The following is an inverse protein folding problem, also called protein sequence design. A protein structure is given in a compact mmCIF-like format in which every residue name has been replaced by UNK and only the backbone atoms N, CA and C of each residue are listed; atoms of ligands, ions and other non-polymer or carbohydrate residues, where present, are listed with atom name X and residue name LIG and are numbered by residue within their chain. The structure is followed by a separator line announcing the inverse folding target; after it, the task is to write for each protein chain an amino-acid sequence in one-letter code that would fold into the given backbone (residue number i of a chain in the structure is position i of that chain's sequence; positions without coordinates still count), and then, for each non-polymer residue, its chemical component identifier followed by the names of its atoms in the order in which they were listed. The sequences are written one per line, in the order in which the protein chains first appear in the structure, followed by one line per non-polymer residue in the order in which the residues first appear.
data_IF_062508614565
#
_entry.id   IF_062508614565
#
_cell.length_a   1.000
_cell.length_b   1.000
_cell.length_c   1.000
_cell.angle_alpha   90.00
_cell.angle_beta   90.00
_cell.angle_gamma   90.00
#
_symmetry.space_group_name_H-M   'P 1'
#
loop_
_entity.id
_entity.type
_entity.pdbx_description
1 polymer ?
#
# COMPACT_ATOMS: atom_id res chain seq x y z
N UNK A 1 25.35 21.36 37.71
CA UNK A 1 24.94 22.41 37.02
C UNK A 1 25.76 21.94 35.85
N UNK A 2 24.63 20.89 34.88
CA UNK A 2 24.71 20.77 33.72
C UNK A 2 23.22 20.74 32.84
N UNK A 3 23.06 21.18 32.07
CA UNK A 3 21.76 21.54 31.38
C UNK A 3 21.72 20.07 30.53
N UNK A 4 20.87 19.57 30.42
CA UNK A 4 20.00 18.55 29.27
C UNK A 4 19.91 19.48 28.28
N UNK A 5 20.02 19.59 26.96
CA UNK A 5 19.34 20.37 26.28
C UNK A 5 18.71 18.99 25.56
N UNK A 6 17.16 19.40 26.01
CA UNK A 6 15.92 18.86 25.83
C UNK A 6 16.06 18.90 23.98
N UNK A 7 16.02 18.68 23.12
CA UNK A 7 15.96 18.07 21.73
C UNK A 7 14.32 17.81 21.53
N UNK A 8 13.27 18.52 20.73
CA UNK A 8 12.19 17.57 20.91
C UNK A 8 12.38 16.13 20.00
N UNK A 9 12.00 15.20 20.72
CA UNK A 9 11.51 13.86 19.56
C UNK A 9 10.52 14.34 18.53
N UNK A 10 11.54 14.47 17.08
CA UNK A 10 10.86 14.58 15.87
C UNK A 10 9.95 13.82 15.78
N UNK A 11 8.22 14.30 15.66
CA UNK A 11 7.50 13.24 15.48
C UNK A 11 7.86 12.41 14.22
N UNK A 12 7.60 11.58 14.30
CA UNK A 12 6.79 9.97 13.43
C UNK A 12 5.71 10.47 12.61
N UNK A 13 5.98 11.04 11.74
CA UNK A 13 5.12 11.28 10.63
C UNK A 13 3.43 11.46 10.87
N UNK A 14 3.03 12.48 10.66
CA UNK A 14 1.53 12.63 10.28
C UNK A 14 1.49 11.51 9.66
N UNK A 15 0.10 10.96 9.69
CA UNK A 15 -0.53 10.35 8.01
C UNK A 15 -0.87 11.83 7.04
N UNK A 16 0.20 11.74 6.57
CA UNK A 16 0.66 13.00 6.07
C UNK A 16 0.21 13.43 4.74
N UNK A 17 -0.76 13.52 4.63
CA UNK A 17 -1.21 14.75 3.33
C UNK A 17 -1.90 16.15 4.37
N UNK A 18 -1.56 17.17 4.61
CA UNK A 18 -1.47 18.53 5.16
C UNK A 18 -2.63 19.04 3.93
N UNK A 19 -3.46 18.59 4.16
CA UNK A 19 -5.07 18.98 3.41
C UNK A 19 -4.66 20.93 3.85
N UNK A 20 -3.93 21.48 2.52
CA UNK A 20 -3.70 22.65 2.30
C UNK A 20 -5.06 22.83 1.72
N UNK A 21 -6.21 23.37 1.86
CA UNK A 21 -7.36 23.56 0.75
C UNK A 21 -6.50 24.54 -0.03
N UNK A 22 -7.02 23.93 -1.50
CA UNK A 22 -6.84 25.28 -2.65
C UNK A 22 -8.21 25.83 -2.85
N UNK A 23 -8.47 26.92 -2.71
CA UNK A 23 -9.47 27.70 -3.00
C UNK A 23 -9.17 27.50 -4.86
N UNK A 24 -10.03 26.95 -5.34
CA UNK A 24 -10.49 26.46 -6.80
C UNK A 24 -11.44 27.48 -7.16
N UNK A 25 -11.22 28.55 -7.66
CA UNK A 25 -11.35 29.45 -8.50
C UNK A 25 -10.63 29.26 -10.40
N UNK A 26 -11.17 28.49 -10.60
CA UNK A 26 -10.65 28.73 -12.17
C UNK A 26 -11.08 27.74 -13.21
N UNK A 27 -11.99 27.27 -13.65
CA UNK A 27 -12.25 26.29 -14.95
C UNK A 27 -10.63 26.18 -15.24
N UNK A 28 -10.52 24.32 -15.90
CA UNK A 28 -9.32 24.03 -16.38
C UNK A 28 -9.80 24.06 -17.98
N UNK A 29 -8.77 24.87 -18.73
CA UNK A 29 -9.19 24.51 -20.29
C UNK A 29 -8.54 23.50 -20.61
N UNK A 30 -9.22 22.24 -21.21
CA UNK A 30 -9.19 21.05 -21.92
C UNK A 30 -8.32 21.33 -22.62
N UNK A 31 -7.37 20.81 -22.96
CA UNK A 31 -6.38 20.67 -24.12
C UNK A 31 -7.15 19.49 -24.82
N UNK A 32 -7.38 19.42 -26.26
CA UNK A 32 -7.79 18.87 -26.95
C UNK A 32 -6.85 17.42 -27.78
N UNK A 33 -7.43 16.59 -27.97
CA UNK A 33 -6.75 15.26 -28.28
C UNK A 33 -5.67 15.19 -29.35
N UNK A 34 -4.84 15.69 -29.85
CA UNK A 34 -3.59 15.33 -30.54
C UNK A 34 -3.49 13.88 -30.82
N UNK A 35 -3.33 12.94 -31.90
CA UNK A 35 -2.65 12.18 -32.24
C UNK A 35 -1.83 11.05 -31.41
N UNK A 36 -2.38 10.88 -30.11
CA UNK A 36 -1.38 9.60 -29.55
C UNK A 36 -2.41 8.61 -29.67
N UNK A 37 -3.55 8.06 -30.03
CA UNK A 37 -4.09 7.18 -29.65
C UNK A 37 -3.60 5.59 -29.91
N UNK A 38 -2.17 5.52 -30.44
CA UNK A 38 -1.83 4.01 -31.21
C UNK A 38 -0.92 3.38 -30.16
N UNK A 39 -0.13 4.23 -29.66
CA UNK A 39 0.84 3.54 -28.94
C UNK A 39 0.42 3.02 -27.58
N UNK A 40 -0.51 3.32 -26.81
CA UNK A 40 -1.45 3.25 -25.51
C UNK A 40 -1.75 1.58 -25.41
N UNK A 41 -1.76 0.79 -26.79
CA UNK A 41 -2.60 -0.79 -26.66
C UNK A 41 -1.14 -1.51 -26.32
N UNK A 42 0.26 -1.07 -27.02
CA UNK A 42 1.67 -2.16 -26.57
C UNK A 42 1.74 -1.89 -25.23
N UNK A 43 1.49 -0.67 -24.17
CA UNK A 43 1.83 -0.79 -22.89
C UNK A 43 1.37 -1.14 -21.93
N UNK A 44 -0.25 -1.83 -22.10
CA UNK A 44 -0.66 -2.47 -21.25
C UNK A 44 -1.04 -4.04 -21.38
N UNK A 45 0.20 -4.60 -22.56
CA UNK A 45 0.51 -5.77 -22.48
C UNK A 45 1.94 -6.60 -22.10
N UNK A 46 2.97 -5.16 -21.41
CA UNK A 46 4.15 -5.62 -21.12
C UNK A 46 4.50 -5.28 -19.96
N UNK A 47 3.26 -4.89 -18.97
CA UNK A 47 3.72 -4.38 -17.68
C UNK A 47 3.02 -5.82 -16.91
N UNK A 48 3.57 -5.67 -15.65
CA UNK A 48 3.39 -6.80 -14.57
C UNK A 48 1.95 -6.47 -13.48
N UNK A 49 1.27 -7.16 -13.64
CA UNK A 49 -0.03 -6.92 -12.53
C UNK A 49 0.35 -7.14 -11.02
N UNK A 50 -0.08 -6.47 -10.29
CA UNK A 50 0.26 -6.39 -8.99
C UNK A 50 -1.23 -7.40 -8.89
N UNK A 51 -0.48 -8.50 -7.92
CA UNK A 51 -1.61 -9.86 -7.53
C UNK A 51 -2.19 -9.94 -6.26
N UNK A 52 -0.60 -9.64 -5.26
CA UNK A 52 -1.44 -9.98 -4.24
C UNK A 52 -0.47 -8.84 -3.22
N UNK A 53 -1.00 -8.46 -1.86
CA UNK A 53 -0.21 -7.71 -1.28
C UNK A 53 -0.28 -9.20 -0.06
N UNK A 54 0.85 -9.47 0.38
CA UNK A 54 1.44 -10.31 1.41
C UNK A 54 1.74 -9.55 2.55
N UNK A 55 1.27 -10.62 3.59
CA UNK A 55 1.64 -10.39 5.16
C UNK A 55 2.33 -11.51 5.36
N UNK A 56 3.38 -11.61 5.93
CA UNK A 56 4.19 -12.16 6.96
C UNK A 56 3.66 -12.44 8.59
N UNK A 57 2.88 -13.41 8.51
CA UNK A 57 1.88 -13.26 10.14
C UNK A 57 2.49 -14.66 10.91
N UNK A 58 2.36 -14.35 12.47
CA UNK A 58 2.48 -15.27 13.15
C UNK A 58 1.82 -16.64 13.50
N UNK A 59 0.29 -15.58 13.19
CA UNK A 59 -1.01 -16.38 13.44
C UNK A 59 -1.84 -16.24 11.74
N UNK A 60 -1.49 -17.03 10.48
CA UNK A 60 -2.13 -16.06 9.30
C UNK A 60 -3.44 -16.50 9.17
N UNK A 61 -4.14 -17.29 9.97
CA UNK A 61 -5.41 -17.73 9.80
C UNK A 61 -6.29 -16.92 11.05
N UNK A 62 -5.68 -16.07 12.23
CA UNK A 62 -6.22 -15.36 12.88
C UNK A 62 -6.00 -14.01 12.05
N UNK A 63 -5.11 -13.57 11.51
CA UNK A 63 -4.49 -12.57 10.87
C UNK A 63 -6.00 -11.96 9.39
N UNK A 64 -6.13 -12.88 8.75
CA UNK A 64 -6.84 -13.24 7.44
C UNK A 64 -8.44 -12.84 8.26
N UNK A 65 -8.65 -13.82 9.44
CA UNK A 65 -10.13 -13.71 9.92
C UNK A 65 -10.27 -12.09 10.36
N UNK A 66 -9.41 -11.17 10.64
CA UNK A 66 -9.40 -10.06 11.28
C UNK A 66 -9.94 -9.54 9.99
N UNK A 67 -9.28 -9.29 9.06
CA UNK A 67 -9.13 -8.48 7.88
C UNK A 67 -9.92 -8.96 6.69
N UNK A 68 -10.98 -10.33 7.21
CA UNK A 68 -11.82 -10.91 6.53
C UNK A 68 -13.10 -10.18 7.08
N UNK A 69 -13.48 -9.99 8.63
CA UNK A 69 -14.38 -9.20 9.17
C UNK A 69 -14.60 -8.05 8.86
N UNK A 70 -13.30 -7.08 8.38
CA UNK A 70 -13.20 -5.77 8.56
C UNK A 70 -13.42 -5.46 7.33
N UNK A 71 -13.41 -5.80 6.06
CA UNK A 71 -13.35 -5.60 4.42
C UNK A 71 -14.39 -6.33 4.28
N UNK A 72 -15.17 -7.46 4.58
CA UNK A 72 -16.49 -8.21 4.17
C UNK A 72 -15.62 -8.88 2.92
N UNK A 73 -14.35 -9.21 3.19
CA UNK A 73 -13.88 -10.25 2.05
C UNK A 73 -13.95 -11.78 1.99
N UNK A 74 -13.97 -12.73 0.91
CA UNK A 74 -14.11 -14.17 1.43
C UNK A 74 -12.60 -14.51 1.14
N UNK A 75 -12.98 -15.72 2.20
CA UNK A 75 -11.73 -16.38 3.05
C UNK A 75 -11.70 -17.72 2.33
N UNK A 76 -10.76 -17.59 1.41
CA UNK A 76 -10.16 -19.05 1.34
C UNK A 76 -8.85 -19.75 1.33
N UNK A 77 -8.46 -20.93 1.01
CA UNK A 77 -7.15 -21.97 1.23
C UNK A 77 -6.50 -21.40 0.15
N UNK A 78 -4.80 -20.59 0.47
CA UNK A 78 -3.69 -20.55 -0.54
C UNK A 78 -3.35 -21.81 -1.10
N UNK A 79 -3.13 -22.31 -1.95
CA UNK A 79 -2.68 -23.76 -2.89
C UNK A 79 -1.53 -23.15 -2.41
N UNK A 80 -0.23 -22.51 -2.07
CA UNK A 80 1.27 -22.27 -1.76
C UNK A 80 1.16 -22.26 0.02
N UNK A 81 0.05 -22.87 0.61
CA UNK A 81 -0.19 -23.04 1.97
C UNK A 81 -0.35 -22.18 2.94
N UNK A 82 -0.79 -20.61 2.55
CA UNK A 82 -1.07 -19.72 3.31
C UNK A 82 -3.12 -19.99 3.26
N UNK A 83 -3.09 -18.71 3.54
CA UNK A 83 -4.82 -17.89 3.44
C UNK A 83 -4.90 -16.66 2.79
N UNK A 84 -5.62 -16.64 1.66
CA UNK A 84 -5.68 -15.84 0.79
C UNK A 84 -7.14 -15.13 1.29
N UNK A 85 -7.81 -13.84 0.95
CA UNK A 85 -8.49 -12.79 0.86
C UNK A 85 -8.47 -12.44 -0.74
N UNK A 86 -10.13 -12.83 -0.37
CA UNK A 86 -10.47 -12.45 -2.28
C UNK A 86 -11.70 -11.31 -1.48
N UNK A 87 -11.02 -10.12 -2.85
CA UNK A 87 -11.85 -8.78 -2.72
C UNK A 87 -13.30 -9.03 -3.44
N UNK A 88 -14.43 -8.23 -2.43
CA UNK A 88 -15.79 -8.43 -3.00
C UNK A 88 -16.26 -7.78 -4.33
N UNK A 89 -15.08 -6.72 -4.64
CA UNK A 89 -14.98 -6.19 -5.89
C UNK A 89 -13.75 -6.27 -6.44
N UNK A 90 -13.44 -5.44 -7.65
CA UNK A 90 -12.48 -5.72 -8.44
C UNK A 90 -11.46 -4.58 -7.87
N UNK A 91 -11.02 -5.01 -7.53
CA UNK A 91 -10.06 -4.01 -6.68
C UNK A 91 -8.53 -4.13 -7.29
N UNK A 92 -8.35 -5.55 -8.02
CA UNK A 92 -7.62 -5.81 -8.97
C UNK A 92 -6.35 -6.24 -8.68
N UNK A 93 -6.23 -6.57 -6.86
CA UNK A 93 -5.35 -7.82 -6.13
C UNK A 93 -5.44 -8.52 -5.02
N UNK A 94 -5.50 -9.45 -4.52
CA UNK A 94 -6.19 -10.07 -3.17
C UNK A 94 -4.81 -9.79 -2.08
N UNK A 95 -5.42 -10.34 -0.98
CA UNK A 95 -4.66 -10.76 0.53
C UNK A 95 -4.05 -11.54 0.70
N UNK A 96 -3.20 -12.03 0.84
CA UNK A 96 -2.60 -13.28 1.14
C UNK A 96 -1.30 -13.41 2.13
N UNK A 97 -1.91 -14.39 3.37
CA UNK A 97 -1.05 -14.66 4.59
C UNK A 97 -0.23 -15.70 4.47
N UNK A 98 1.14 -15.46 4.84
CA UNK A 98 1.99 -16.63 5.07
C UNK A 98 2.44 -16.86 6.57
N UNK A 99 2.55 -17.86 7.10
CA UNK A 99 3.31 -18.09 8.47
C UNK A 99 4.70 -17.57 7.97
N UNK A 100 5.28 -16.78 9.47
CA UNK A 100 6.31 -15.93 9.71
C UNK A 100 6.49 -16.47 11.07
N UNK A 101 8.17 -16.52 11.55
CA UNK A 101 8.27 -16.90 13.26
C UNK A 101 9.10 -15.19 13.96
N UNK A 102 9.25 -14.26 13.11
CA UNK A 102 9.76 -12.81 13.04
C UNK A 102 8.47 -11.78 14.05
N UNK A 103 9.17 -11.31 14.94
CA UNK A 103 8.28 -10.25 15.39
C UNK A 103 8.10 -9.16 15.29
N UNK A 104 7.00 -8.16 14.80
CA UNK A 104 6.81 -7.15 14.19
C UNK A 104 8.31 -5.96 15.31
N UNK A 105 9.06 -5.51 14.46
CA UNK A 105 10.43 -4.79 15.19
C UNK A 105 10.00 -3.57 15.12
N UNK A 106 9.22 -2.90 14.36
CA UNK A 106 8.72 -0.80 15.00
C UNK A 106 7.47 -1.03 13.82
N UNK A 107 7.18 0.36 13.24
CA UNK A 107 5.80 0.61 12.89
C UNK A 107 6.55 0.01 11.32
N UNK A 108 5.48 -0.38 10.25
CA UNK A 108 5.62 -0.87 9.20
C UNK A 108 5.52 0.75 8.29
N UNK A 109 6.28 0.26 7.35
CA UNK A 109 6.28 1.39 6.28
C UNK A 109 5.04 1.06 5.35
N UNK A 110 4.39 0.52 5.59
CA UNK A 110 3.11 0.62 5.18
C UNK A 110 2.15 0.06 6.06
N UNK A 111 0.72 1.35 6.01
CA UNK A 111 -0.72 1.14 6.25
C UNK A 111 -1.82 1.30 5.64
N UNK A 112 -3.25 0.96 5.84
CA UNK A 112 -3.91 1.18 5.35
C UNK A 112 -4.99 2.84 5.52
N UNK A 113 -5.89 2.75 5.10
CA UNK A 113 -6.85 3.96 4.83
C UNK A 113 -8.14 3.10 4.43
N UNK A 114 -9.16 2.94 5.62
CA UNK A 114 -10.76 2.89 5.11
C UNK A 114 -11.30 3.73 5.12
N UNK A 115 -12.12 4.06 4.10
CA UNK A 115 -13.26 5.23 4.19
C UNK A 115 -14.40 5.13 5.17
N UNK A 116 -15.21 6.54 5.12
CA UNK A 116 -16.65 6.26 5.80
C UNK A 116 -17.23 7.40 5.46
N UNK A 117 -18.76 6.89 5.20
CA UNK A 117 -19.78 7.38 4.18
C UNK A 117 -20.28 8.71 5.53
N UNK A 118 -20.03 7.88 6.74
CA UNK A 118 -20.86 9.40 7.75
C UNK A 118 -19.88 8.77 9.09
N UNK A 119 -20.35 10.00 10.13
CA UNK A 119 -18.91 9.89 11.79
C UNK A 119 -20.03 8.18 11.84
N UNK A 120 -21.79 7.74 11.69
CA UNK A 120 -21.65 6.70 12.15
C UNK A 120 -21.14 5.67 11.96
N UNK A 121 -20.69 5.43 10.63
CA UNK A 121 -20.29 4.17 9.69
C UNK A 121 -19.17 4.04 10.50
N UNK A 122 -18.16 5.42 10.35
CA UNK A 122 -16.90 5.47 10.54
C UNK A 122 -16.86 5.29 12.13
N UNK A 123 -17.62 4.63 13.55
CA UNK A 123 -17.98 4.65 14.93
C UNK A 123 -18.03 3.38 14.25
N UNK A 124 -19.13 2.57 13.75
CA UNK A 124 -19.33 1.20 13.37
C UNK A 124 -18.34 0.11 13.09
N UNK A 125 -17.33 1.22 11.94
CA UNK A 125 -16.16 0.39 11.33
C UNK A 125 -15.27 0.18 12.67
N UNK A 126 -14.74 1.32 13.40
CA UNK A 126 -14.00 0.98 14.34
C UNK A 126 -14.56 0.11 15.74
N UNK A 127 -15.85 0.14 15.64
CA UNK A 127 -16.58 -0.83 16.68
C UNK A 127 -16.05 -1.96 16.37
N UNK A 128 -16.45 -2.68 15.08
CA UNK A 128 -16.29 -4.41 14.56
C UNK A 128 -14.64 -4.35 14.33
N UNK A 129 -13.67 -3.96 14.01
CA UNK A 129 -12.60 -3.56 14.37
C UNK A 129 -11.92 -4.04 15.31
N UNK A 130 -12.59 -3.43 16.63
CA UNK A 130 -12.32 -3.53 18.02
C UNK A 130 -13.02 -5.10 18.45
N UNK A 131 -14.33 -5.08 17.89
CA UNK A 131 -14.88 -6.37 18.23
C UNK A 131 -13.73 -7.80 17.91
N UNK A 132 -13.51 -7.27 16.33
CA UNK A 132 -12.60 -8.66 16.07
C UNK A 132 -10.94 -8.55 16.10
N UNK A 133 -10.63 -7.53 17.31
CA UNK A 133 -8.93 -7.96 18.19
C UNK A 133 -8.35 -6.67 17.87
N UNK A 134 -8.82 -5.47 17.06
CA UNK A 134 -7.99 -4.28 16.78
C UNK A 134 -7.76 -3.92 18.02
N UNK A 135 -6.37 -2.76 18.27
CA UNK A 135 -6.56 -1.84 19.01
C UNK A 135 -6.87 -0.46 18.68
N UNK A 136 -6.54 0.46 19.53
CA UNK A 136 -6.29 2.05 19.54
C UNK A 136 -4.51 1.91 19.36
N UNK A 137 -4.03 2.57 18.76
CA UNK A 137 -2.85 2.98 19.00
C UNK A 137 -2.67 4.48 18.66
N UNK A 138 -1.28 5.30 19.61
CA UNK A 138 -1.35 6.10 19.35
C UNK A 138 0.23 6.56 18.90
N UNK A 139 0.09 7.33 17.74
CA UNK A 139 1.49 7.48 16.71
C UNK A 139 1.62 9.14 17.01
N UNK A 140 0.70 9.77 17.67
CA UNK A 140 1.12 11.05 17.76
C UNK A 140 0.12 12.22 17.36
N UNK A 141 -1.03 11.15 16.20
CA UNK A 141 -2.37 12.13 16.02
C UNK A 141 -2.57 13.41 16.77
N UNK A 142 -3.19 13.99 16.55
CA UNK A 142 -3.92 15.42 16.97
C UNK A 142 -5.20 15.05 17.54
N UNK A 143 -5.67 15.81 18.38
CA UNK A 143 -7.37 15.91 18.73
C UNK A 143 -8.33 15.76 18.08
N UNK A 144 -7.76 17.10 16.85
CA UNK A 144 -8.65 17.67 15.32
C UNK A 144 -8.73 17.30 14.36
N UNK A 145 -7.69 16.03 13.93
CA UNK A 145 -7.35 14.80 12.75
C UNK A 145 -8.76 14.13 13.28
N UNK A 146 -9.55 13.66 11.94
CA UNK A 146 -11.17 13.04 12.04
C UNK A 146 -10.86 11.38 11.92
N UNK A 147 -9.82 10.97 11.47
CA UNK A 147 -9.23 9.80 11.09
C UNK A 147 -8.66 9.21 12.72
N UNK A 148 -9.58 7.79 12.73
CA UNK A 148 -9.25 6.76 13.90
C UNK A 148 -7.52 5.52 13.55
N UNK A 149 -7.26 6.12 14.36
CA UNK A 149 -5.54 4.98 14.51
C UNK A 149 -5.81 3.92 15.32
N UNK A 150 -5.67 2.64 14.34
CA UNK A 150 -5.78 1.24 15.23
C UNK A 150 -4.73 0.25 14.50
N UNK A 151 -4.25 -0.86 15.25
CA UNK A 151 -3.63 -1.39 15.13
C UNK A 151 -4.38 -3.13 15.18
N UNK A 152 -4.24 -3.86 13.81
CA UNK A 152 -4.69 -5.19 14.09
C UNK A 152 -4.10 -5.83 14.99
N UNK A 153 -4.76 -7.17 15.18
CA UNK A 153 -4.03 -8.32 16.20
C UNK A 153 -2.87 -8.83 15.63
N UNK A 154 -2.10 -8.13 14.85
CA UNK A 154 -0.37 -8.34 14.87
C UNK A 154 0.29 -7.32 14.74
N UNK A 155 0.04 -6.19 15.03
CA UNK A 155 -0.05 -4.37 15.31
C UNK A 155 0.37 -3.74 13.77
N UNK A 156 -0.48 -4.16 12.88
CA UNK A 156 -0.15 -3.39 11.68
C UNK A 156 -1.27 -2.55 11.19
N UNK A 157 -0.59 -1.11 11.61
CA UNK A 157 -1.19 0.15 11.37
C UNK A 157 -2.21 0.04 10.52
N UNK A 158 -3.35 0.79 11.03
CA UNK A 158 -4.72 1.08 10.08
C UNK A 158 -5.23 2.41 9.98
N UNK A 159 -5.68 3.76 9.36
CA UNK A 159 -6.59 4.12 9.51
C UNK A 159 -8.08 3.92 9.32
N UNK A 160 -9.12 4.51 10.30
CA UNK A 160 -10.44 4.54 9.51
C UNK A 160 -10.73 6.03 9.64
N UNK A 161 -10.13 6.85 8.43
CA UNK A 161 -11.04 7.80 7.73
C UNK A 161 -12.32 8.81 7.86
N UNK A 162 -12.87 9.92 8.28
CA UNK A 162 -13.43 10.66 8.78
C UNK A 162 -14.62 10.70 7.27
N UNK A 163 -15.65 11.12 6.97
CA UNK A 163 -16.31 11.06 6.10
C UNK A 163 -16.11 12.43 5.28
N UNK A 164 -15.90 12.83 4.08
CA UNK A 164 -16.05 13.75 3.32
C UNK A 164 -14.52 13.88 3.15
N UNK A 165 -13.69 12.92 3.18
CA UNK A 165 -12.38 12.98 2.69
C UNK A 165 -12.07 13.13 1.41
N UNK A 166 -11.39 14.29 0.40
CA UNK A 166 -11.52 14.48 -0.64
C UNK A 166 -10.38 13.69 -1.48
N UNK A 167 -9.23 13.46 -1.15
CA UNK A 167 -8.26 13.00 -1.08
C UNK A 167 -9.28 11.27 -1.58
N UNK A 168 -10.06 11.01 -0.63
CA UNK A 168 -10.11 9.15 -0.80
C UNK A 168 -11.40 9.37 -1.77
N UNK A 169 -11.93 9.99 -2.11
CA UNK A 169 -13.39 10.25 -2.64
C UNK A 169 -14.02 8.97 -3.39
N UNK A 170 -13.25 8.96 -4.33
CA UNK A 170 -13.59 7.85 -5.37
C UNK A 170 -13.24 6.20 -5.47
N UNK A 171 -12.33 6.13 -4.37
CA UNK A 171 -11.78 4.72 -3.90
C UNK A 171 -11.81 3.66 -3.34
N UNK A 172 -13.38 3.84 -3.22
CA UNK A 172 -14.06 2.41 -2.08
C UNK A 172 -13.60 2.36 -0.60
N UNK A 173 -13.93 1.21 -0.01
CA UNK A 173 -13.90 0.98 1.50
C UNK A 173 -12.37 0.64 1.53
N UNK A 174 -11.92 -0.18 1.16
CA UNK A 174 -10.61 -0.22 1.10
C UNK A 174 -9.91 0.94 0.42
N UNK A 175 -9.38 2.00 0.45
CA UNK A 175 -9.04 2.78 -0.28
C UNK A 175 -7.48 3.34 -0.73
N UNK A 176 -6.59 3.28 0.60
CA UNK A 176 -5.29 3.42 0.44
C UNK A 176 -4.52 2.49 0.90
N UNK A 177 -2.94 2.64 0.70
CA UNK A 177 -1.97 1.77 0.78
C UNK A 177 -1.36 3.42 1.18
N UNK A 178 -1.03 3.06 2.16
CA UNK A 178 -0.04 4.91 2.19
C UNK A 178 1.27 4.22 3.08
N UNK A 179 2.48 4.44 2.01
CA UNK A 179 3.58 3.56 2.10
C UNK A 179 4.60 5.21 2.35
N UNK A 180 5.94 4.93 3.31
CA UNK A 180 6.70 5.42 3.54
C UNK A 180 7.73 4.88 2.36
N UNK A 181 8.08 6.16 1.75
CA UNK A 181 9.18 6.18 0.39
C UNK A 181 9.01 7.23 -0.16
N UNK A 182 10.30 7.42 -0.93
CA UNK A 182 10.65 8.87 -1.84
C UNK A 182 9.50 8.56 -2.67
N UNK A 183 9.64 10.12 -3.39
CA UNK A 183 9.14 10.04 -4.87
C UNK A 183 9.50 9.44 -6.07
N UNK A 184 10.60 8.89 -5.67
CA UNK A 184 11.51 7.89 -6.71
C UNK A 184 10.61 6.87 -6.98
N UNK A 185 10.50 6.05 -5.40
CA UNK A 185 9.36 5.00 -5.26
C UNK A 185 7.89 5.03 -6.21
N UNK A 186 7.67 6.26 -6.21
CA UNK A 186 6.09 6.23 -6.78
C UNK A 186 6.76 6.54 -8.43
N UNK A 187 7.31 6.72 -9.08
CA UNK A 187 7.70 7.01 -10.03
C UNK A 187 8.27 5.17 -10.68
N UNK A 188 8.71 4.43 -9.92
CA UNK A 188 9.51 3.07 -10.45
C UNK A 188 7.65 2.51 -10.61
N UNK A 189 6.85 2.24 -8.96
CA UNK A 189 5.91 1.81 -9.17
C UNK A 189 4.76 1.97 -10.58
N UNK A 190 4.69 3.38 -10.48
CA UNK A 190 3.90 3.64 -12.10
C UNK A 190 4.57 3.05 -13.13
N UNK A 191 5.70 2.64 -13.20
CA UNK A 191 6.43 2.21 -14.39
C UNK A 191 6.53 0.85 -14.31
N UNK A 192 6.35 0.02 -13.05
CA UNK A 192 6.34 -1.55 -13.24
C UNK A 192 5.15 -1.76 -13.32
N UNK A 193 4.02 -1.25 -12.52
CA UNK A 193 3.03 -1.59 -13.32
C UNK A 193 1.76 -0.91 -14.12
N UNK A 194 2.35 -0.44 -14.76
CA UNK A 194 2.16 0.94 -16.16
C UNK A 194 0.65 1.56 -15.41
N UNK A 195 0.41 2.36 -13.90
CA UNK A 195 -0.58 2.36 -13.20
C UNK A 195 0.00 4.01 -13.19
N UNK A 196 -0.89 4.90 -13.84
CA UNK A 196 -0.81 6.90 -13.84
C UNK A 196 -0.33 6.96 -12.46
N UNK A 197 0.55 8.08 -12.33
CA UNK A 197 0.60 9.20 -11.27
C UNK A 197 -0.63 9.62 -11.22
N UNK A 198 -1.56 9.89 -9.81
CA UNK A 198 -2.35 10.54 -9.41
C UNK A 198 -2.56 11.61 -9.00
N UNK A 199 -0.90 11.82 -8.32
CA UNK A 199 -0.49 12.55 -7.56
C UNK A 199 1.12 12.85 -7.85
N UNK A 200 1.58 14.06 -8.22
CA UNK A 200 3.57 14.11 -7.95
C UNK A 200 3.78 15.46 -7.75
N UNK A 201 3.82 15.81 -6.22
CA UNK A 201 3.71 17.37 -5.92
C UNK A 201 4.78 16.73 -4.73
N UNK A 202 5.39 17.71 -3.83
CA UNK A 202 5.77 18.48 -2.81
C UNK A 202 6.55 17.18 -2.24
N UNK A 203 7.26 16.33 -3.35
CA UNK A 203 7.97 14.77 -3.16
C UNK A 203 7.25 13.80 -2.62
N UNK A 204 5.79 13.83 -2.92
CA UNK A 204 5.29 12.65 -2.36
C UNK A 204 4.22 12.81 -3.49
N UNK A 205 3.57 11.14 -3.80
CA UNK A 205 3.28 10.69 -5.65
C UNK A 205 2.27 9.41 -4.82
N UNK A 206 1.95 9.46 -5.68
CA UNK A 206 0.51 8.41 -4.94
C UNK A 206 0.09 7.69 -7.08
N UNK A 207 0.02 6.90 -7.53
CA UNK A 207 -0.42 6.15 -8.28
C UNK A 207 -1.78 5.50 -8.08
N UNK A 208 -2.69 5.10 -9.33
CA UNK A 208 -3.96 4.24 -9.07
C UNK A 208 -3.83 3.41 -10.50
N UNK A 209 -4.58 2.34 -10.51
CA UNK A 209 -5.05 1.48 -11.42
C UNK A 209 -6.25 1.96 -12.45
N UNK A 210 -5.96 1.96 -13.61
CA UNK A 210 -6.81 2.38 -14.76
C UNK A 210 -8.08 1.81 -14.48
N UNK A 211 -8.23 0.58 -13.52
CA UNK A 211 -9.59 0.03 -14.14
C UNK A 211 -10.63 0.78 -12.13
N UNK A 212 -9.63 1.52 -11.78
CA UNK A 212 -10.31 2.32 -9.93
C UNK A 212 -9.21 1.57 -9.13
N UNK A 213 -10.18 1.10 -8.14
CA UNK A 213 -9.71 0.70 -7.16
C UNK A 213 -9.01 1.54 -5.74
N UNK A 214 -8.58 1.01 -4.58
CA UNK A 214 -7.13 1.91 -4.05
C UNK A 214 -5.91 2.67 -4.45
N UNK A 215 -5.95 3.40 -3.81
CA UNK A 215 -4.43 4.35 -4.26
C UNK A 215 -3.29 3.69 -3.46
N UNK A 216 -2.45 3.53 -4.42
CA UNK A 216 -0.71 3.35 -3.50
C UNK A 216 -0.28 4.82 -3.55
N UNK A 217 -0.22 5.48 -2.41
CA UNK A 217 0.58 6.60 -2.15
C UNK A 217 2.29 6.39 -1.18
N UNK A 218 2.77 7.01 -1.78
CA UNK A 218 4.19 7.88 -1.00
C UNK A 218 4.08 9.09 -0.54
N UNK A 219 4.69 9.10 0.50
CA UNK A 219 4.55 10.01 1.58
C UNK A 219 5.77 11.01 1.84
N UNK A 220 6.63 10.90 0.84
CA UNK A 220 7.75 11.70 1.23
C UNK A 220 8.81 11.39 2.12
N UNK A 221 10.16 12.71 2.54
CA UNK A 221 10.23 12.56 3.70
C UNK A 221 9.93 13.23 4.78
N UNK A 222 10.14 13.08 5.87
CA UNK A 222 11.54 11.82 6.26
C UNK A 222 10.87 10.61 6.23
N UNK A 223 12.07 9.97 5.58
CA UNK A 223 11.65 8.59 5.13
C UNK A 223 12.29 7.72 6.50
N UNK A 224 11.79 6.78 6.58
CA UNK A 224 11.95 5.57 8.07
C UNK A 224 13.09 5.39 7.37
N UNK A 225 13.59 4.99 8.64
CA UNK A 225 14.85 3.56 8.20
C UNK A 225 14.49 2.47 7.77
N UNK A 226 15.00 1.62 6.81
CA UNK A 226 14.86 0.30 6.53
C UNK A 226 15.77 -0.88 7.31
N UNK A 227 14.72 -1.63 8.48
CA UNK A 227 15.47 -2.29 9.72
C UNK A 227 14.71 -3.49 9.41
N UNK A 228 15.36 -4.61 8.80
CA UNK A 228 14.87 -5.62 8.76
C UNK A 228 14.19 -6.00 7.41
N UNK A 229 13.62 -7.11 7.48
CA UNK A 229 12.29 -7.44 6.11
C UNK A 229 11.55 -6.87 6.76
N UNK A 230 10.21 -6.10 5.42
CA UNK A 230 9.01 -5.96 5.63
C UNK A 230 8.37 -7.29 5.88
N UNK A 231 6.78 -6.46 6.54
CA UNK A 231 5.79 -7.80 7.07
C UNK A 231 5.08 -7.63 6.04
N UNK A 232 4.94 -6.57 5.14
CA UNK A 232 3.88 -6.22 3.76
C UNK A 232 4.98 -6.31 2.62
N UNK A 233 4.43 -6.84 1.92
CA UNK A 233 5.29 -6.69 0.81
C UNK A 233 4.12 -6.71 -1.01
N UNK A 234 4.64 -6.31 -1.99
CA UNK A 234 3.62 -7.02 -3.17
C UNK A 234 4.23 -8.07 -3.80
N UNK A 235 3.45 -8.65 -4.27
CA UNK A 235 3.39 -10.09 -5.60
C UNK A 235 3.05 -9.42 -6.45
N UNK A 236 3.63 -9.44 -7.46
CA UNK A 236 3.19 -8.85 -8.84
C UNK A 236 4.00 -10.13 -9.97
N UNK A 237 2.93 -10.33 -11.13
CA UNK A 237 3.73 -11.27 -12.01
C UNK A 237 3.53 -10.33 -13.39
N UNK A 238 4.41 -10.86 -14.56
CA UNK A 238 4.14 -10.70 -15.93
C UNK A 238 2.66 -11.27 -16.28
N UNK A 239 2.32 -10.71 -17.68
CA UNK A 239 1.14 -11.57 -18.61
C UNK A 239 1.36 -12.83 -18.65
N UNK A 240 0.11 -13.98 -18.70
CA UNK A 240 0.26 -15.31 -19.00
C UNK A 240 1.02 -15.46 -20.30
N UNK A 241 1.70 -14.41 -21.39
CA UNK A 241 2.23 -14.61 -22.34
C UNK A 241 3.42 -14.16 -22.22
N UNK A 242 4.20 -13.21 -20.90
CA UNK A 242 5.10 -12.81 -20.77
C UNK A 242 6.33 -13.75 -20.32
N UNK A 243 7.28 -13.30 -19.73
CA UNK A 243 8.82 -13.69 -19.42
C UNK A 243 8.72 -13.40 -18.37
N UNK A 244 8.74 -13.83 -17.33
CA UNK A 244 9.47 -13.39 -15.99
C UNK A 244 11.13 -13.17 -15.85
N UNK A 245 11.71 -13.39 -16.46
CA UNK A 245 13.33 -13.22 -16.27
C UNK A 245 13.45 -11.63 -17.20
N UNK A 246 12.53 -11.70 -18.64
CA UNK A 246 12.57 -10.54 -19.28
C UNK A 246 12.26 -9.03 -18.04
N UNK A 247 10.94 -9.82 -17.64
CA UNK A 247 10.58 -8.52 -16.59
C UNK A 247 11.36 -7.89 -15.49
N UNK A 248 12.07 -9.11 -14.97
CA UNK A 248 13.00 -9.13 -13.52
C UNK A 248 14.25 -8.02 -14.15
N UNK A 249 14.53 -8.25 -15.93
CA UNK A 249 15.32 -7.44 -16.45
C UNK A 249 14.82 -5.93 -16.51
N UNK A 250 13.73 -6.00 -17.43
CA UNK A 250 13.33 -4.59 -17.12
C UNK A 250 12.92 -3.71 -15.59
N UNK A 251 12.72 -4.38 -14.77
CA UNK A 251 12.48 -3.92 -13.42
C UNK A 251 14.20 -3.31 -12.60
N UNK A 252 14.90 -3.85 -13.16
CA UNK A 252 16.24 -3.70 -12.89
C UNK A 252 16.39 -2.18 -13.58
N UNK A 253 16.07 -2.43 -14.56
CA UNK A 253 17.02 -0.84 -15.72
C UNK A 253 15.75 -0.05 -14.99
N UNK A 254 14.92 0.05 -14.18
CA UNK A 254 14.25 0.98 -14.05
C UNK A 254 14.09 1.27 -12.46
N UNK A 255 14.97 0.61 -11.83
CA UNK A 255 15.85 0.56 -10.37
C UNK A 255 15.47 -0.06 -9.37
N UNK A 256 14.55 -1.33 -9.83
CA UNK A 256 14.84 -2.25 -8.66
C UNK A 256 16.43 -3.00 -8.82
N UNK A 257 16.55 -4.03 -7.52
CA UNK A 257 17.58 -4.59 -7.28
C UNK A 257 17.07 -6.19 -6.71
N UNK A 258 17.67 -7.12 -7.33
CA UNK A 258 17.33 -8.47 -6.90
C UNK A 258 18.20 -8.49 -5.65
N UNK A 259 17.44 -9.06 -4.64
CA UNK A 259 17.58 -9.49 -3.35
C UNK A 259 17.97 -11.06 -2.86
N UNK A 260 18.82 -11.43 -2.19
CA UNK A 260 18.55 -12.70 -1.22
C UNK A 260 17.71 -12.70 0.31
N UNK A 261 17.18 -12.78 0.32
CA UNK A 261 16.45 -13.04 1.94
C UNK A 261 16.52 -14.16 2.57
N UNK A 262 17.32 -14.82 1.87
CA UNK A 262 16.91 -16.48 2.74
C UNK A 262 16.17 -17.77 2.29
N UNK A 263 15.13 -17.20 0.72
CA UNK A 263 14.01 -17.84 0.47
C UNK A 263 14.31 -19.13 0.00
N UNK A 264 15.88 -19.64 0.04
CA UNK A 264 16.24 -20.66 -1.14
C UNK A 264 15.90 -20.88 -2.31
N UNK A 265 14.89 -22.16 -2.86
CA UNK A 265 15.04 -22.57 -4.07
C UNK A 265 13.55 -22.68 -4.60
N UNK A 266 12.99 -21.54 -5.10
CA UNK A 266 11.55 -20.61 -5.24
C UNK A 266 11.44 -20.30 -6.45
N UNK A 267 9.91 -20.03 -7.25
CA UNK A 267 9.82 -20.10 -8.62
C UNK A 267 9.81 -19.01 -8.39
N UNK A 268 9.73 -17.82 -7.72
CA UNK A 268 9.68 -15.96 -7.60
C UNK A 268 11.01 -15.98 -7.65
N UNK A 269 11.57 -14.34 -8.21
CA UNK A 269 12.14 -13.69 -7.66
C UNK A 269 12.35 -12.77 -6.91
N UNK A 270 12.59 -12.70 -5.56
CA UNK A 270 12.46 -11.28 -5.02
C UNK A 270 13.64 -10.03 -5.39
N UNK A 271 13.06 -9.22 -5.16
CA UNK A 271 13.53 -7.67 -5.48
C UNK A 271 13.35 -6.56 -4.40
N UNK A 272 14.11 -5.90 -4.34
CA UNK A 272 13.99 -4.33 -3.77
C UNK A 272 13.62 -3.41 -4.84
N UNK A 273 12.54 -2.71 -3.88
CA UNK A 273 12.28 -1.46 -5.01
C UNK A 273 13.57 -0.34 -4.80
N UNK A 274 13.76 0.95 -5.49
CA UNK A 274 14.39 1.89 -5.00
C UNK A 274 15.04 2.38 -3.45
N UNK A 275 14.09 2.24 -2.52
CA UNK A 275 13.94 2.53 -1.30
C UNK A 275 14.41 1.31 -0.44
N UNK A 276 14.48 0.06 -0.87
CA UNK A 276 14.69 -1.54 -0.35
C UNK A 276 13.56 -2.16 0.29
N UNK A 277 12.76 -1.76 -0.29
CA UNK A 277 11.19 -2.54 0.06
C UNK A 277 11.34 -3.72 -0.55
N UNK A 278 11.20 -5.37 -0.21
CA UNK A 278 10.89 -6.41 -0.35
C UNK A 278 9.83 -6.09 -1.57
N UNK A 279 9.41 -6.67 -2.82
CA UNK A 279 8.88 -7.43 -3.89
C UNK A 279 9.00 -9.03 -4.41
N UNK A 280 8.48 -9.53 -4.89
CA UNK A 280 8.14 -10.36 -5.56
C UNK A 280 7.38 -10.48 -6.50
N UNK A 281 8.74 -11.19 -7.99
CA UNK A 281 8.13 -11.47 -9.11
C UNK A 281 7.71 -13.03 -9.21
N UNK A 282 6.70 -13.23 -9.57
CA UNK A 282 5.48 -14.52 -9.86
C UNK A 282 6.13 -14.71 -10.80
N UNK A 283 6.16 -15.93 -11.51
CA UNK A 283 6.16 -17.00 -12.99
C UNK A 283 4.66 -16.17 -13.06
N UNK A 284 4.78 -16.11 -15.06
CA UNK A 284 3.68 -15.67 -15.77
C UNK A 284 2.32 -15.76 -15.40
N UNK A 285 1.07 -15.27 -15.49
CA UNK A 285 -0.30 -15.46 -14.63
C UNK A 285 -1.20 -14.17 -15.06
#
# INVERSE_FOLDING_TARGET
MGRLDGRPFQRVNDCGLRASSPTFDKEPCMPKPSGACFLRRYGDLMTCHLLALCFDANDPLRLARFWAGVLGWEMVDDPEGGVALLPSNDIGFRFEFFPSQEQKAGPNRMHFHLTSTSLEDQQQTVARALGLGARHIDIGQRPEEGHVVLADPEGTEFCVIEPGNNWLADCGFFAELACNGSQKVGHFWSEALGWPLVWDQDQETAIRSPRGGPKISWGGPPLMPKTGKNRLHFDIAPPVHGDQKAEVDRLVSVGATRIDIGQGEVSWVVMADPDGNEFCVLTPR
#
